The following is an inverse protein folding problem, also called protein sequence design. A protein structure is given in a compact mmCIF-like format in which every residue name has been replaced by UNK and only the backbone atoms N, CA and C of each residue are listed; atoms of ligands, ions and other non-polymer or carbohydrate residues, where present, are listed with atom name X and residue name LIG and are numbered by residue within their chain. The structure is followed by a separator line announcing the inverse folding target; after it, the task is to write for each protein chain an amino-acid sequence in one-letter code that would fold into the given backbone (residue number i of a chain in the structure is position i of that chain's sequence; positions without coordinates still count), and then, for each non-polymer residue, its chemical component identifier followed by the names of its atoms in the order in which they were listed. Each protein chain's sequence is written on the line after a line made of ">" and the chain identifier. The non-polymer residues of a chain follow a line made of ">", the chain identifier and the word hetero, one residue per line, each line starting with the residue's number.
data_IF_437788524981
#
_entry.id   IF_437788524981
#
_cell.length_a   1.000
_cell.length_b   1.000
_cell.length_c   1.000
_cell.angle_alpha   90.00
_cell.angle_beta   90.00
_cell.angle_gamma   90.00
#
_symmetry.space_group_name_H-M   'P 1'
#
loop_
_entity.id
_entity.type
_entity.pdbx_description
1 polymer ?
#
# COMPACT_ATOMS: atom_id res chain seq x y z
N UNK A 1 -51.53 9.64 -31.60
CA UNK A 1 -51.82 8.75 -30.74
C UNK A 1 -50.12 8.35 -30.45
N UNK A 2 -50.28 8.57 -28.65
CA UNK A 2 -49.02 8.35 -28.28
C UNK A 2 -48.92 6.53 -27.71
N UNK A 3 -48.08 6.21 -28.45
CA UNK A 3 -48.11 4.39 -28.24
C UNK A 3 -46.72 4.98 -26.64
N UNK A 4 -47.25 4.53 -25.45
CA UNK A 4 -46.40 4.06 -24.19
C UNK A 4 -45.63 2.85 -24.81
N UNK A 5 -44.58 3.20 -24.55
CA UNK A 5 -43.53 1.98 -24.60
C UNK A 5 -43.33 1.50 -23.34
N UNK A 6 -43.39 0.33 -23.03
CA UNK A 6 -43.33 0.14 -21.41
C UNK A 6 -41.90 -0.84 -21.54
N UNK A 7 -41.24 -0.41 -20.02
CA UNK A 7 -39.95 -0.64 -19.35
C UNK A 7 -39.76 -2.30 -20.27
N UNK A 8 -40.99 -3.29 -19.76
CA UNK A 8 -40.82 -4.63 -20.79
C UNK A 8 -40.55 -4.95 -22.38
N UNK A 9 -41.09 -4.06 -22.98
CA UNK A 9 -40.94 -3.64 -24.54
C UNK A 9 -39.88 -3.49 -24.72
N UNK A 10 -38.90 -2.35 -24.39
CA UNK A 10 -37.36 -1.94 -24.41
C UNK A 10 -36.74 -3.67 -23.85
N UNK A 11 -36.53 -3.91 -22.94
CA UNK A 11 -35.38 -4.85 -22.70
C UNK A 11 -35.61 -5.93 -23.59
N UNK A 12 -36.87 -6.35 -24.21
CA UNK A 12 -36.99 -7.11 -25.48
C UNK A 12 -36.85 -6.96 -27.03
N UNK A 13 -36.48 -5.79 -27.63
CA UNK A 13 -35.83 -5.27 -28.64
C UNK A 13 -34.41 -4.84 -28.56
N UNK A 14 -33.70 -4.82 -27.29
CA UNK A 14 -32.47 -5.00 -26.74
C UNK A 14 -31.83 -6.15 -27.40
N UNK A 15 -32.07 -7.56 -27.04
CA UNK A 15 -31.79 -8.64 -27.17
C UNK A 15 -31.89 -9.51 -28.78
N UNK A 16 -32.91 -8.30 -29.36
CA UNK A 16 -32.57 -8.99 -30.64
C UNK A 16 -31.85 -8.26 -31.49
N UNK A 17 -30.84 -7.22 -31.14
CA UNK A 17 -30.18 -6.38 -31.39
C UNK A 17 -28.35 -7.37 -31.34
N UNK A 18 -28.21 -8.05 -30.95
CA UNK A 18 -27.08 -8.73 -30.41
C UNK A 18 -26.80 -9.69 -31.26
N UNK A 19 -27.49 -10.24 -32.44
CA UNK A 19 -27.25 -11.74 -32.59
C UNK A 19 -27.01 -11.95 -34.00
N UNK A 20 -26.34 -10.55 -34.30
CA UNK A 20 -26.06 -10.59 -36.27
C UNK A 20 -24.86 -10.12 -36.27
N UNK A 21 -23.92 -9.41 -35.54
CA UNK A 21 -22.17 -9.33 -35.47
C UNK A 21 -21.52 -11.18 -35.37
N UNK A 22 -21.61 -11.99 -35.48
CA UNK A 22 -20.42 -12.99 -35.54
C UNK A 22 -20.09 -13.05 -36.77
N UNK A 23 -18.86 -11.80 -36.86
CA UNK A 23 -18.08 -11.73 -37.78
C UNK A 23 -16.83 -10.74 -37.93
N UNK A 24 -15.58 -11.38 -37.40
CA UNK A 24 -14.48 -11.11 -37.41
C UNK A 24 -14.08 -9.93 -37.20
N UNK A 25 -13.41 -9.42 -35.71
CA UNK A 25 -12.55 -8.12 -36.18
C UNK A 25 -12.70 -7.03 -35.01
N UNK A 26 -14.13 -7.01 -34.22
CA UNK A 26 -14.17 -5.71 -33.39
C UNK A 26 -14.21 -5.69 -31.82
N UNK A 27 -13.62 -6.52 -31.25
CA UNK A 27 -12.92 -6.94 -30.26
C UNK A 27 -11.61 -5.57 -29.87
N UNK A 28 -11.63 -4.74 -30.50
CA UNK A 28 -11.19 -3.37 -30.52
C UNK A 28 -11.96 -2.74 -29.44
N UNK A 29 -12.64 -2.63 -28.20
CA UNK A 29 -13.14 -1.54 -27.54
C UNK A 29 -14.20 -2.31 -25.75
N UNK A 30 -13.47 -3.73 -25.07
CA UNK A 30 -13.77 -3.52 -23.97
C UNK A 30 -13.16 -2.39 -22.95
N UNK A 31 -13.99 -1.97 -22.33
CA UNK A 31 -13.14 -0.28 -21.52
C UNK A 31 -12.08 -1.23 -21.17
N UNK A 32 -11.04 -1.41 -21.16
CA UNK A 32 -9.65 -2.24 -20.45
C UNK A 32 -10.22 -1.64 -18.67
N UNK A 33 -10.33 -2.65 -17.95
CA UNK A 33 -10.62 -2.91 -16.81
C UNK A 33 -9.34 -1.97 -16.60
N UNK A 34 -9.48 -0.61 -16.09
CA UNK A 34 -8.59 -0.30 -15.34
C UNK A 34 -7.80 -1.12 -14.34
N UNK A 35 -6.45 -1.51 -14.33
CA UNK A 35 -5.75 -2.36 -13.83
C UNK A 35 -6.09 -1.47 -12.47
N UNK A 36 -6.78 -1.49 -11.07
CA UNK A 36 -6.20 -0.98 -10.19
C UNK A 36 -5.14 -0.38 -9.73
N UNK A 37 -5.06 0.60 -9.60
CA UNK A 37 -4.09 1.67 -9.25
C UNK A 37 -3.09 1.05 -8.60
N UNK A 38 -1.53 0.85 -8.46
CA UNK A 38 -0.83 -0.33 -8.18
C UNK A 38 -1.24 0.51 -6.86
N UNK A 39 -0.81 -0.42 -5.28
CA UNK A 39 -1.17 -0.29 -4.32
C UNK A 39 0.12 0.63 -3.94
N UNK A 40 -0.39 1.63 -3.05
CA UNK A 40 0.66 2.85 -2.24
C UNK A 40 1.30 2.83 -1.13
N UNK A 41 1.96 1.96 -0.37
CA UNK A 41 2.30 2.02 0.89
C UNK A 41 3.40 3.59 0.90
N UNK A 42 3.12 4.24 2.18
CA UNK A 42 2.98 5.77 2.86
C UNK A 42 4.03 5.37 3.84
N UNK A 43 5.76 5.57 3.79
CA UNK A 43 6.65 5.09 4.02
C UNK A 43 7.08 6.69 4.59
N UNK A 44 7.40 6.50 6.25
CA UNK A 44 7.34 7.70 7.26
C UNK A 44 9.14 7.19 7.16
N UNK A 45 9.74 8.25 7.43
CA UNK A 45 11.34 8.36 8.36
C UNK A 45 12.28 8.87 7.71
N UNK A 46 13.55 9.09 8.24
CA UNK A 46 14.73 9.97 7.45
C UNK A 46 15.41 9.58 6.01
N UNK A 47 15.70 10.16 5.26
CA UNK A 47 16.87 10.35 4.25
C UNK A 47 17.15 9.24 3.82
N UNK A 48 17.99 8.66 4.80
CA UNK A 48 19.25 7.89 5.19
C UNK A 48 18.73 6.22 4.28
N UNK A 49 17.28 5.84 4.17
CA UNK A 49 16.90 4.67 3.88
C UNK A 49 15.58 4.75 2.67
N UNK A 50 15.77 6.12 1.97
CA UNK A 50 15.10 6.33 0.90
C UNK A 50 15.90 6.26 -0.73
N UNK A 51 16.62 5.62 -1.28
CA UNK A 51 17.05 5.47 -2.23
C UNK A 51 16.23 5.10 -3.61
N UNK A 52 16.15 5.43 -4.86
CA UNK A 52 15.66 5.89 -5.83
C UNK A 52 15.96 3.71 -6.73
N UNK A 53 16.75 3.68 -6.22
CA UNK A 53 17.28 1.87 -6.21
C UNK A 53 16.47 1.19 -5.41
N UNK A 54 16.22 1.06 -4.55
CA UNK A 54 15.40 0.50 -3.41
C UNK A 54 14.04 0.57 -4.09
N UNK A 55 13.19 1.66 -4.50
CA UNK A 55 12.18 1.96 -4.44
C UNK A 55 11.70 1.28 -6.08
N UNK A 56 12.79 1.43 -6.73
CA UNK A 56 12.37 0.61 -8.20
C UNK A 56 12.31 -1.10 -8.20
N UNK A 57 13.52 -1.34 -7.25
CA UNK A 57 13.47 -2.68 -7.24
C UNK A 57 12.44 -2.88 -6.43
N UNK A 58 11.96 -2.51 -5.48
CA UNK A 58 10.92 -3.17 -4.72
C UNK A 58 9.32 -3.37 -5.82
N UNK A 59 9.35 -2.42 -6.52
CA UNK A 59 8.11 -2.10 -7.39
C UNK A 59 8.10 -3.19 -8.69
N UNK A 60 9.43 -3.33 -8.87
CA UNK A 60 9.93 -4.47 -9.96
C UNK A 60 9.16 -6.10 -9.42
N UNK A 61 9.91 -6.10 -8.41
CA UNK A 61 9.46 -7.74 -7.73
C UNK A 61 7.94 -7.37 -7.20
N UNK A 62 7.45 -6.70 -6.46
CA UNK A 62 6.44 -6.59 -5.90
C UNK A 62 5.06 -5.66 -6.28
N UNK A 63 5.25 -5.12 -7.53
CA UNK A 63 4.22 -4.08 -7.91
C UNK A 63 3.73 -3.26 -7.10
N UNK A 64 4.45 -2.81 -5.84
CA UNK A 64 4.17 -2.27 -4.69
C UNK A 64 4.76 -0.78 -4.89
N UNK A 65 3.79 0.36 -5.22
CA UNK A 65 4.71 1.83 -4.57
C UNK A 65 4.99 2.03 -3.60
N UNK A 66 5.81 2.81 -3.37
CA UNK A 66 6.08 3.34 -2.25
C UNK A 66 6.08 4.90 -2.01
N UNK A 67 5.44 5.51 -1.48
CA UNK A 67 5.51 7.23 -1.04
C UNK A 67 6.01 7.36 0.04
N UNK A 68 7.35 7.87 0.06
CA UNK A 68 8.19 8.10 0.77
C UNK A 68 8.15 10.00 1.18
N UNK A 69 7.82 10.08 3.25
CA UNK A 69 7.39 11.22 3.67
C UNK A 69 9.14 11.14 4.15
N UNK A 70 9.67 12.17 3.83
CA UNK A 70 11.09 12.26 4.21
C UNK A 70 10.96 13.73 5.54
N UNK A 71 11.41 13.33 7.21
CA UNK A 71 11.58 14.26 7.94
C UNK A 71 12.57 13.73 8.53
N UNK A 72 12.59 15.07 9.34
CA UNK A 72 13.95 15.04 10.31
C UNK A 72 13.46 13.97 11.54
N UNK A 73 14.14 13.34 12.56
CA UNK A 73 13.92 12.40 13.53
C UNK A 73 12.87 12.85 14.28
N UNK A 74 13.09 14.03 14.95
CA UNK A 74 12.23 14.92 15.63
C UNK A 74 10.46 15.41 15.18
N UNK A 75 10.46 15.15 13.88
CA UNK A 75 9.51 15.27 12.66
C UNK A 75 8.73 13.97 12.47
N UNK A 76 9.66 13.35 12.23
CA UNK A 76 9.05 11.58 12.56
C UNK A 76 8.24 11.07 13.45
N UNK A 77 9.43 11.31 14.75
CA UNK A 77 8.14 11.36 16.28
C UNK A 77 7.40 12.12 16.54
N UNK A 78 7.51 13.56 15.98
CA UNK A 78 6.21 14.11 16.53
C UNK A 78 5.15 13.84 15.42
N UNK A 79 5.46 13.01 13.51
CA UNK A 79 4.06 13.30 13.21
C UNK A 79 3.83 11.37 13.74
N UNK A 80 4.68 10.60 14.23
CA UNK A 80 3.74 9.65 15.09
C UNK A 80 2.81 9.64 16.09
N UNK A 81 2.88 10.67 16.76
CA UNK A 81 1.91 11.09 18.10
C UNK A 81 0.82 12.38 17.73
N UNK A 82 1.05 12.53 16.48
CA UNK A 82 -0.22 14.17 16.22
C UNK A 82 -1.03 12.81 14.81
N UNK A 83 -0.12 12.60 14.24
CA UNK A 83 -1.21 12.19 12.78
C UNK A 83 -0.50 10.58 12.39
N UNK A 84 -1.04 9.20 13.08
CA UNK A 84 -0.64 8.31 13.38
C UNK A 84 -1.42 7.49 12.21
N UNK A 85 -2.32 8.40 11.67
CA UNK A 85 -2.48 7.80 10.25
C UNK A 85 -2.31 8.10 9.07
N UNK A 86 -1.42 8.77 9.44
CA UNK A 86 -1.03 9.38 7.76
C UNK A 86 0.20 8.72 7.26
N UNK A 87 0.83 7.69 7.74
CA UNK A 87 1.77 6.76 7.17
C UNK A 87 1.21 5.42 7.45
N UNK A 88 1.97 4.31 6.73
CA UNK A 88 1.18 2.58 6.76
C UNK A 88 3.03 2.08 7.29
N UNK A 89 4.19 2.60 7.32
CA UNK A 89 5.19 2.48 7.61
C UNK A 89 6.23 3.27 7.76
N UNK A 90 7.02 3.37 9.04
CA UNK A 90 7.86 4.02 9.91
C UNK A 90 8.90 3.48 10.06
N UNK A 91 10.11 4.15 9.90
CA UNK A 91 11.50 4.25 10.11
C UNK A 91 11.54 5.06 10.95
N UNK A 92 12.46 4.79 11.97
CA UNK A 92 12.49 5.91 13.65
C UNK A 92 13.87 4.84 14.23
N UNK A 93 14.81 5.99 14.44
CA UNK A 93 15.74 5.38 15.27
C UNK A 93 15.38 4.87 16.49
N UNK A 94 16.13 3.63 16.84
CA UNK A 94 16.33 3.47 18.04
C UNK A 94 16.40 3.55 18.97
N UNK A 95 16.68 5.00 19.56
CA UNK A 95 16.73 5.83 20.91
C UNK A 95 15.46 6.06 21.12
N UNK A 96 14.48 6.01 19.87
CA UNK A 96 13.37 7.17 20.10
C UNK A 96 12.30 5.79 20.58
N UNK A 97 12.72 4.47 20.43
CA UNK A 97 11.84 3.29 20.88
C UNK A 97 11.08 3.62 22.27
N UNK A 98 11.55 4.03 23.38
CA UNK A 98 11.61 4.35 24.44
C UNK A 98 10.03 5.25 24.62
N UNK A 99 10.05 5.93 24.21
CA UNK A 99 9.07 6.54 23.46
C UNK A 99 7.87 6.19 22.61
N UNK A 100 8.14 6.12 21.87
CA UNK A 100 6.81 5.41 20.83
C UNK A 100 6.39 4.25 21.44
N UNK A 101 6.99 2.86 21.93
CA UNK A 101 6.17 2.04 22.05
C UNK A 101 4.93 1.98 22.78
N UNK A 102 5.19 3.09 24.39
CA UNK A 102 4.36 3.28 25.25
C UNK A 102 3.03 3.99 24.59
N UNK A 103 3.49 4.47 23.39
CA UNK A 103 2.17 5.49 22.85
C UNK A 103 1.38 4.95 22.22
N UNK A 104 1.40 3.46 21.90
CA UNK A 104 0.20 2.63 21.36
C UNK A 104 0.17 3.46 19.44
N UNK A 105 0.77 4.06 19.03
CA UNK A 105 0.45 4.45 17.51
C UNK A 105 1.22 3.68 16.86
N UNK A 106 2.07 2.84 17.04
CA UNK A 106 3.42 1.80 15.86
C UNK A 106 2.91 0.57 16.35
N UNK A 107 3.12 -0.29 15.96
CA UNK A 107 3.17 -1.81 15.57
C UNK A 107 3.79 -2.61 15.63
N UNK A 108 4.17 -4.03 16.22
CA UNK A 108 4.97 -4.79 16.23
C UNK A 108 5.30 -5.18 14.98
N UNK A 109 6.71 -5.76 14.19
CA UNK A 109 6.43 -6.56 13.06
C UNK A 109 6.07 -7.85 13.74
N UNK A 110 5.72 -8.79 13.14
CA UNK A 110 5.69 -10.25 12.81
C UNK A 110 6.69 -10.81 12.17
N UNK A 111 8.01 -10.83 12.85
CA UNK A 111 9.04 -11.67 12.02
C UNK A 111 8.86 -12.73 11.74
N UNK A 112 8.07 -13.65 12.08
CA UNK A 112 8.35 -15.07 11.62
C UNK A 112 7.62 -14.98 9.91
N UNK A 113 7.14 -13.51 9.29
CA UNK A 113 6.81 -13.80 8.04
C UNK A 113 7.99 -12.96 7.23
N UNK A 114 8.87 -12.56 8.01
CA UNK A 114 9.83 -12.12 7.59
C UNK A 114 11.37 -13.05 6.79
N UNK A 115 11.20 -13.59 5.36
CA UNK A 115 11.85 -14.78 4.62
C UNK A 115 13.70 -14.54 5.64
N UNK A 116 14.04 -13.55 5.53
CA UNK A 116 15.14 -13.16 5.67
C UNK A 116 15.78 -12.55 7.08
N UNK A 117 14.76 -12.71 7.95
CA UNK A 117 15.33 -12.41 9.31
C UNK A 117 16.27 -13.28 10.53
N UNK A 118 16.18 -14.62 9.79
CA UNK A 118 17.43 -15.03 10.55
C UNK A 118 18.76 -14.87 10.04
N UNK A 119 18.79 -14.31 8.78
CA UNK A 119 20.35 -13.31 8.35
C UNK A 119 20.38 -11.87 9.05
N UNK A 120 20.06 -11.90 9.72
CA UNK A 120 19.91 -10.44 10.32
C UNK A 120 20.98 -10.44 11.43
N UNK A 121 21.56 -9.93 11.99
CA UNK A 121 22.59 -10.14 12.88
C UNK A 121 21.60 -9.59 13.96
N UNK A 122 22.16 -10.64 15.27
CA UNK A 122 21.79 -10.72 16.65
C UNK A 122 21.60 -9.49 17.69
N UNK A 123 22.26 -8.37 16.73
CA UNK A 123 22.22 -7.10 17.90
C UNK A 123 20.79 -6.42 17.23
N UNK A 124 20.53 -6.87 16.31
CA UNK A 124 19.21 -5.76 15.30
C UNK A 124 18.05 -7.10 15.80
N UNK A 125 18.29 -7.86 16.05
CA UNK A 125 16.95 -8.96 16.30
C UNK A 125 16.26 -9.38 17.31
N UNK A 126 17.83 -9.25 18.74
CA UNK A 126 16.84 -8.98 20.50
C UNK A 126 16.38 -7.82 20.89
N UNK A 127 15.90 -7.09 19.77
CA UNK A 127 14.91 -6.03 20.07
C UNK A 127 15.28 -5.85 21.59
N UNK A 128 15.72 -4.97 22.17
CA UNK A 128 16.34 -4.28 23.61
C UNK A 128 16.45 -2.60 23.32
N UNK A 129 15.64 -2.30 24.77
CA UNK A 129 15.51 -0.98 24.64
C UNK A 129 17.28 -0.58 24.59
N UNK A 130 17.23 0.59 25.16
CA UNK A 130 18.53 1.32 25.67
C UNK A 130 18.81 1.22 27.03
N UNK A 131 17.46 0.64 27.68
CA UNK A 131 17.44 0.11 29.43
C UNK A 131 17.32 -1.01 29.72
N UNK A 132 17.77 -2.15 28.26
CA UNK A 132 17.73 -3.90 28.73
C UNK A 132 16.34 -4.16 28.46
N UNK A 133 15.38 -3.24 28.34
CA UNK A 133 14.01 -4.04 28.29
C UNK A 133 13.68 -4.25 26.98
N UNK A 134 13.02 -5.47 26.56
CA UNK A 134 12.74 -6.06 25.31
C UNK A 134 11.68 -5.30 24.64
N UNK A 135 11.77 -5.30 23.47
CA UNK A 135 10.52 -4.44 22.65
C UNK A 135 9.03 -5.11 22.32
#
# INVERSE_FOLDING_TARGET
>A
MNKNLTRRKMLKTSTAALGAVAGAGLLKGFPAIHAADAPVIRYLGTAVNMGDAVQKKLFDDTGIKVKFIVKTTDEVTKTIFTQPNSFDIVDSEYFSMPKLVPSGNILGMDTTKIKEWDNVTSVFTKGMTPGGKKI
#
